data_IF_265330188135
#
_entry.id   IF_265330188135
#
_cell.length_a   1.000
_cell.length_b   1.000
_cell.length_c   1.000
_cell.angle_alpha   90.00
_cell.angle_beta   90.00
_cell.angle_gamma   90.00
#
_symmetry.space_group_name_H-M   'P 1'
#
loop_
_entity.id
_entity.type
_entity.pdbx_description
1 polymer ?
#
# COMPACT_ATOMS: atom_id res chain seq x y z
N UNK A 1 -9.25 -32.62 11.17
CA UNK A 1 -8.33 -31.91 10.37
C UNK A 1 -7.63 -32.43 9.43
N UNK A 2 -7.91 -32.02 8.06
CA UNK A 2 -7.09 -32.60 6.56
C UNK A 2 -5.97 -32.43 6.57
N UNK A 3 -5.30 -33.61 6.45
CA UNK A 3 -3.64 -33.76 6.37
C UNK A 3 -3.02 -32.50 4.98
N UNK A 4 -3.84 -33.23 4.32
CA UNK A 4 -4.10 -32.33 2.92
C UNK A 4 -4.14 -30.98 3.54
N UNK A 5 -2.71 -30.13 2.31
CA UNK A 5 -2.69 -28.55 2.80
C UNK A 5 -3.20 -27.70 1.89
N UNK A 6 -3.57 -28.62 0.69
CA UNK A 6 -4.51 -27.56 -0.69
C UNK A 6 -5.59 -27.67 -0.02
N UNK A 7 -6.68 -29.02 0.32
CA UNK A 7 -7.90 -29.33 0.72
C UNK A 7 -8.20 -28.40 1.93
N UNK A 8 -7.11 -28.81 2.96
CA UNK A 8 -7.32 -27.73 4.48
C UNK A 8 -8.01 -26.53 3.90
N UNK A 9 -7.39 -25.73 3.01
CA UNK A 9 -7.37 -24.55 2.67
C UNK A 9 -8.48 -24.46 2.38
N UNK A 10 -8.60 -24.76 0.74
CA UNK A 10 -9.95 -24.70 0.33
C UNK A 10 -11.06 -25.24 0.70
N UNK A 11 -10.90 -25.80 2.14
CA UNK A 11 -12.31 -25.80 2.32
C UNK A 11 -12.68 -25.17 3.85
N UNK A 12 -11.59 -24.56 4.46
CA UNK A 12 -11.63 -23.27 5.25
C UNK A 12 -11.87 -22.20 4.32
N UNK A 13 -11.66 -21.39 3.50
CA UNK A 13 -11.84 -20.55 2.27
C UNK A 13 -13.25 -20.85 2.56
N UNK A 14 -13.86 -21.61 1.94
CA UNK A 14 -15.13 -21.88 1.26
C UNK A 14 -15.95 -21.74 2.27
N UNK A 15 -15.82 -22.19 3.60
CA UNK A 15 -16.89 -22.20 5.08
C UNK A 15 -16.72 -20.29 5.19
N UNK A 16 -15.80 -19.56 5.03
CA UNK A 16 -15.64 -18.50 5.22
C UNK A 16 -16.63 -17.58 4.55
N UNK A 17 -16.48 -17.93 3.27
CA UNK A 17 -16.85 -17.46 2.05
C UNK A 17 -18.60 -17.89 2.12
N UNK A 18 -18.93 -18.76 2.81
CA UNK A 18 -20.72 -18.77 2.72
C UNK A 18 -20.66 -18.12 4.48
N UNK A 19 -20.24 -17.38 5.37
CA UNK A 19 -20.02 -16.68 5.74
C UNK A 19 -20.24 -17.71 7.87
N UNK A 20 -20.08 -18.71 7.64
CA UNK A 20 -19.72 -19.76 8.71
C UNK A 20 -18.26 -19.19 9.49
N UNK A 21 -18.73 -19.36 10.85
CA UNK A 21 -17.54 -18.87 11.84
C UNK A 21 -16.65 -19.90 11.72
N UNK A 22 -15.02 -20.32 11.40
CA UNK A 22 -14.17 -21.19 11.31
C UNK A 22 -13.24 -20.58 12.62
N UNK A 23 -13.22 -20.80 13.69
CA UNK A 23 -12.31 -20.54 14.54
C UNK A 23 -11.01 -21.23 14.72
N UNK A 24 -9.83 -20.82 14.59
CA UNK A 24 -8.66 -21.24 14.94
C UNK A 24 -8.79 -22.10 16.03
N UNK A 25 -8.36 -23.45 16.34
CA UNK A 25 -8.53 -24.41 17.48
C UNK A 25 -6.86 -24.56 18.26
N UNK A 26 -7.05 -24.25 19.22
CA UNK A 26 -5.62 -24.09 19.79
C UNK A 26 -5.78 -25.33 20.96
N UNK A 27 -5.18 -26.47 21.02
CA UNK A 27 -4.92 -27.24 22.46
C UNK A 27 -4.71 -26.61 23.26
N UNK A 28 -4.82 -27.58 24.49
CA UNK A 28 -5.16 -26.51 25.61
C UNK A 28 -3.13 -26.72 25.92
N UNK A 29 -2.62 -27.90 26.16
CA UNK A 29 -0.99 -27.41 26.27
C UNK A 29 -0.15 -27.02 24.86
N UNK A 30 -0.91 -26.29 24.33
CA UNK A 30 -0.19 -25.30 22.87
C UNK A 30 0.09 -24.05 23.83
N UNK A 31 1.30 -23.82 23.90
CA UNK A 31 1.83 -22.43 24.30
C UNK A 31 2.10 -20.82 23.19
N UNK A 32 0.97 -20.02 23.33
CA UNK A 32 0.65 -19.29 22.25
C UNK A 32 1.27 -17.95 22.58
N UNK A 33 1.83 -17.06 22.15
CA UNK A 33 1.87 -15.21 22.58
C UNK A 33 0.96 -14.97 22.91
N UNK A 34 0.69 -13.41 23.61
CA UNK A 34 -0.42 -12.73 23.53
C UNK A 34 -0.44 -11.78 22.50
N UNK A 35 0.98 -11.72 21.77
CA UNK A 35 0.98 -10.87 20.71
C UNK A 35 0.97 -11.63 19.45
N UNK A 36 0.81 -13.15 19.27
CA UNK A 36 0.28 -14.10 18.55
C UNK A 36 -0.50 -13.96 18.04
N UNK A 37 -0.83 -14.03 16.36
CA UNK A 37 -2.18 -13.71 15.42
C UNK A 37 -1.96 -15.00 15.01
N UNK A 38 -3.08 -15.67 15.57
CA UNK A 38 -3.94 -17.26 14.83
C UNK A 38 -5.18 -16.94 14.03
N UNK A 39 -4.69 -17.08 12.83
CA UNK A 39 -5.95 -17.30 11.76
C UNK A 39 -6.75 -18.09 11.39
N UNK A 40 -7.64 -18.22 10.93
CA UNK A 40 -9.22 -18.67 11.41
C UNK A 40 -9.03 -19.90 10.49
N UNK A 41 -9.49 -21.11 11.47
CA UNK A 41 -9.76 -22.00 10.81
C UNK A 41 -8.18 -22.70 10.42
N UNK A 42 -7.22 -22.53 11.44
CA UNK A 42 -6.18 -22.94 12.17
C UNK A 42 -5.94 -23.93 12.85
N UNK A 43 -4.97 -24.69 12.84
CA UNK A 43 -4.65 -25.93 14.03
C UNK A 43 -3.35 -25.75 14.99
N UNK A 44 -3.38 -25.40 16.20
CA UNK A 44 -1.95 -25.59 16.86
C UNK A 44 -2.22 -26.61 17.95
N UNK A 45 -1.46 -27.08 18.18
CA UNK A 45 -1.86 -29.03 18.18
C UNK A 45 -1.06 -28.73 19.80
N UNK A 46 -0.78 -30.15 20.33
CA UNK A 46 -0.36 -30.72 21.37
C UNK A 46 0.91 -30.09 21.80
N UNK A 47 1.43 -29.00 22.62
CA UNK A 47 2.84 -28.65 22.82
C UNK A 47 3.55 -27.76 21.77
N UNK A 48 3.09 -27.45 20.93
CA UNK A 48 2.88 -26.47 19.94
C UNK A 48 3.42 -25.25 20.69
N UNK A 49 4.52 -24.45 19.78
CA UNK A 49 4.94 -23.05 20.65
C UNK A 49 4.68 -21.90 19.39
N UNK A 50 3.94 -21.22 19.74
CA UNK A 50 3.78 -19.60 18.71
C UNK A 50 4.57 -18.11 19.51
N UNK A 51 5.31 -18.21 18.91
CA UNK A 51 6.08 -17.16 20.16
C UNK A 51 5.76 -15.40 19.46
N UNK A 52 6.17 -14.86 20.22
CA UNK A 52 5.88 -13.27 20.02
C UNK A 52 6.18 -12.45 18.67
N UNK A 53 5.35 -11.77 18.33
CA UNK A 53 4.83 -11.49 16.89
C UNK A 53 5.06 -12.08 15.60
N UNK A 54 4.51 -13.49 16.14
CA UNK A 54 4.02 -14.40 15.07
C UNK A 54 2.77 -14.30 14.32
N UNK A 55 2.94 -14.39 13.01
CA UNK A 55 1.13 -14.27 12.14
C UNK A 55 1.39 -15.91 11.79
N UNK A 56 0.66 -16.54 12.00
CA UNK A 56 0.09 -17.77 11.42
C UNK A 56 -1.46 -17.04 10.72
N UNK A 57 -1.75 -17.58 9.24
CA UNK A 57 -2.24 -17.08 8.57
C UNK A 57 -3.73 -18.26 8.82
N UNK A 58 -4.50 -17.97 8.13
CA UNK A 58 -5.76 -19.08 7.90
C UNK A 58 -5.78 -20.33 7.31
N UNK A 59 -6.19 -21.44 8.01
CA UNK A 59 -6.05 -22.77 7.67
C UNK A 59 -4.96 -23.38 7.88
N UNK A 60 -3.54 -22.79 8.68
CA UNK A 60 -2.54 -23.25 8.86
C UNK A 60 -2.40 -24.51 10.25
N UNK A 61 -1.87 -25.74 10.30
CA UNK A 61 -1.69 -26.48 11.03
C UNK A 61 0.04 -26.69 11.70
N UNK A 62 0.20 -26.13 12.83
CA UNK A 62 1.04 -26.49 13.43
C UNK A 62 1.10 -27.54 14.59
N UNK A 63 1.65 -28.11 13.95
CA UNK A 63 1.60 -29.72 14.58
C UNK A 63 2.29 -30.51 15.80
N UNK A 64 2.16 -31.37 16.60
CA UNK A 64 2.60 -30.90 17.85
C UNK A 64 3.73 -31.17 18.23
N UNK A 65 4.11 -30.59 19.44
CA UNK A 65 5.75 -30.04 19.47
C UNK A 65 6.58 -29.11 18.90
N UNK A 66 5.96 -28.89 17.90
CA UNK A 66 6.68 -27.51 17.07
C UNK A 66 6.87 -26.65 17.69
N UNK A 67 7.65 -25.46 16.99
CA UNK A 67 8.23 -24.65 17.07
C UNK A 67 8.29 -23.24 16.27
N UNK A 68 7.44 -22.36 16.06
CA UNK A 68 7.49 -21.51 15.52
C UNK A 68 8.02 -19.97 16.31
N UNK A 69 8.92 -19.52 16.31
CA UNK A 69 10.01 -18.62 17.35
C UNK A 69 9.16 -17.00 16.02
N UNK A 70 9.78 -16.10 17.38
CA UNK A 70 9.41 -15.12 17.28
C UNK A 70 9.30 -14.00 15.75
N UNK A 71 8.49 -13.11 15.41
CA UNK A 71 8.58 -12.35 14.62
C UNK A 71 8.08 -13.05 13.22
N UNK A 72 8.04 -14.40 13.08
CA UNK A 72 8.21 -15.59 11.68
C UNK A 72 6.31 -15.38 11.17
N UNK A 73 6.35 -15.36 9.96
CA UNK A 73 5.02 -15.56 9.36
C UNK A 73 4.90 -17.42 8.53
N UNK A 74 3.71 -17.68 8.73
CA UNK A 74 3.49 -18.91 8.26
C UNK A 74 2.20 -18.34 7.29
N UNK A 75 2.18 -18.66 5.62
CA UNK A 75 1.22 -18.83 5.02
C UNK A 75 0.18 -19.70 4.76
N UNK A 76 -0.91 -19.22 4.30
CA UNK A 76 -2.25 -19.72 4.45
C UNK A 76 -2.12 -21.05 3.92
N UNK A 77 -2.69 -21.93 4.60
CA UNK A 77 -2.49 -23.60 4.50
C UNK A 77 -1.50 -24.32 4.95
N UNK A 78 -0.67 -23.91 5.38
CA UNK A 78 0.99 -24.07 5.65
C UNK A 78 0.50 -25.38 6.88
N UNK A 79 1.30 -26.36 6.78
CA UNK A 79 1.91 -27.57 7.36
C UNK A 79 3.31 -27.40 8.26
N UNK A 80 3.31 -26.79 9.47
CA UNK A 80 4.33 -27.12 10.26
C UNK A 80 4.73 -28.57 10.75
N UNK A 81 5.54 -29.27 10.23
CA UNK A 81 5.88 -30.88 10.69
C UNK A 81 5.91 -31.19 12.27
N UNK A 82 5.33 -32.15 12.56
CA UNK A 82 5.90 -32.46 14.19
C UNK A 82 6.83 -32.99 14.71
N UNK A 83 7.36 -31.75 15.76
CA UNK A 83 8.83 -31.25 15.98
C UNK A 83 9.29 -30.39 15.00
N UNK A 84 9.35 -29.87 14.77
CA UNK A 84 9.68 -29.15 13.38
C UNK A 84 10.09 -27.75 14.11
N UNK A 85 11.21 -26.95 14.01
CA UNK A 85 11.54 -26.00 14.47
C UNK A 85 11.42 -24.44 13.14
N UNK A 86 10.87 -23.74 13.25
CA UNK A 86 10.43 -22.15 12.29
C UNK A 86 11.50 -21.41 13.14
N UNK A 87 12.78 -20.93 12.93
CA UNK A 87 13.86 -20.08 13.81
C UNK A 87 13.18 -18.91 13.56
N UNK A 88 13.21 -17.87 14.40
CA UNK A 88 12.87 -16.42 14.05
C UNK A 88 13.34 -15.74 12.88
N UNK A 89 12.33 -14.94 12.74
CA UNK A 89 12.03 -13.91 11.46
C UNK A 89 12.16 -14.65 10.04
N UNK A 90 11.45 -15.92 10.34
CA UNK A 90 10.89 -16.72 9.30
C UNK A 90 9.80 -16.70 8.97
N UNK A 91 9.73 -16.72 7.07
CA UNK A 91 8.46 -16.75 5.83
C UNK A 91 8.39 -18.09 5.29
N UNK A 92 7.69 -18.45 6.07
CA UNK A 92 6.90 -20.13 6.00
C UNK A 92 5.68 -19.45 4.90
N UNK A 93 6.11 -20.24 3.27
CA UNK A 93 5.21 -20.01 2.19
C UNK A 93 3.85 -20.60 2.52
N UNK A 94 2.86 -20.12 1.69
CA UNK A 94 1.71 -20.68 2.01
C UNK A 94 1.41 -21.99 0.67
N UNK A 95 0.37 -22.71 1.53
CA UNK A 95 0.87 -24.65 1.68
C UNK A 95 1.98 -25.07 1.23
N UNK A 96 3.10 -24.12 1.62
CA UNK A 96 4.11 -25.07 2.09
C UNK A 96 4.12 -26.08 2.98
N UNK A 97 4.58 -27.13 3.24
CA UNK A 97 5.17 -28.06 4.47
C UNK A 97 6.53 -28.18 5.04
N UNK A 98 6.43 -27.59 6.22
CA UNK A 98 8.08 -27.86 6.57
C UNK A 98 7.75 -29.46 7.21
N UNK A 99 8.56 -30.08 6.41
CA UNK A 99 9.02 -31.39 7.25
C UNK A 99 8.85 -31.76 8.84
N UNK A 100 8.68 -33.12 8.99
CA UNK A 100 8.59 -33.63 10.64
C UNK A 100 9.93 -33.37 11.08
N UNK A 101 10.61 -32.39 12.06
CA UNK A 101 11.85 -32.15 12.55
C UNK A 101 12.70 -31.41 11.62
N UNK A 102 12.26 -30.74 10.79
CA UNK A 102 12.77 -29.94 10.30
C UNK A 102 13.20 -28.54 10.76
N UNK A 103 14.32 -28.35 10.65
CA UNK A 103 14.81 -26.41 11.34
C UNK A 103 14.93 -26.00 10.52
N UNK A 104 14.05 -24.87 9.91
CA UNK A 104 14.00 -23.71 8.97
C UNK A 104 14.86 -22.53 9.63
N UNK A 105 15.65 -22.35 8.75
CA UNK A 105 16.10 -20.79 9.29
C UNK A 105 15.59 -19.57 8.63
N UNK A 106 15.76 -18.35 9.01
CA UNK A 106 15.76 -16.82 8.41
C UNK A 106 16.82 -17.28 6.95
N UNK A 107 15.99 -16.67 5.97
CA UNK A 107 17.12 -16.58 4.61
C UNK A 107 16.99 -14.92 4.78
N UNK A 108 16.66 -13.93 6.01
CA UNK A 108 16.59 -12.66 5.61
C UNK A 108 17.71 -12.12 5.95
N UNK A 109 18.70 -11.45 5.10
CA UNK A 109 20.00 -10.76 5.19
C UNK A 109 19.52 -9.13 5.65
N UNK A 110 20.66 -9.06 6.99
CA UNK A 110 21.00 -7.39 7.28
C UNK A 110 21.03 -7.05 5.62
N UNK A 111 20.13 -5.74 4.83
CA UNK A 111 20.01 -5.06 3.87
C UNK A 111 20.98 -3.58 4.69
N UNK A 112 21.79 -3.05 3.43
CA UNK A 112 22.08 -1.98 3.81
C UNK A 112 21.16 -0.66 3.70
N UNK A 113 21.20 0.20 4.79
CA UNK A 113 20.37 1.48 4.83
C UNK A 113 18.91 1.09 5.42
N UNK A 114 18.59 -0.07 5.81
CA UNK A 114 17.62 -0.37 6.64
C UNK A 114 17.65 -0.16 8.07
N UNK A 115 18.78 -0.23 8.39
CA UNK A 115 19.16 0.05 10.27
C UNK A 115 18.54 -1.07 11.03
N UNK A 116 17.81 -0.30 12.09
CA UNK A 116 16.38 -0.64 12.81
C UNK A 116 15.12 -1.00 12.52
N UNK A 117 15.13 -0.06 11.20
CA UNK A 117 13.47 -0.54 10.73
C UNK A 117 12.51 -1.58 10.18
N UNK A 118 12.42 -2.00 10.98
CA UNK A 118 11.58 -3.44 11.34
C UNK A 118 10.56 -2.99 10.30
N UNK A 119 9.69 -2.25 10.19
CA UNK A 119 8.87 -1.77 9.16
C UNK A 119 9.17 -1.97 7.91
N UNK A 120 9.92 -1.41 7.70
CA UNK A 120 10.96 -1.20 6.24
C UNK A 120 11.38 -2.58 5.59
N UNK A 121 11.68 -3.58 6.75
CA UNK A 121 12.39 -4.67 6.55
C UNK A 121 11.42 -5.43 6.30
N UNK A 122 10.50 -5.44 6.83
CA UNK A 122 9.29 -6.06 6.16
C UNK A 122 8.48 -5.82 5.04
N UNK A 123 8.09 -4.71 4.96
CA UNK A 123 7.77 -4.24 3.57
C UNK A 123 8.42 -4.71 2.50
N UNK A 124 10.16 -4.42 2.37
CA UNK A 124 11.12 -5.14 1.48
C UNK A 124 10.82 -6.35 1.39
N UNK A 125 10.66 -7.29 2.26
CA UNK A 125 10.02 -8.60 1.90
C UNK A 125 8.94 -8.97 1.32
N UNK A 126 7.94 -8.68 1.42
CA UNK A 126 6.39 -8.48 1.10
C UNK A 126 6.05 -8.16 -0.02
N UNK A 127 6.87 -6.95 -1.03
CA UNK A 127 7.18 -6.89 -1.95
C UNK A 127 8.49 -7.79 -2.81
N UNK A 128 8.80 -8.50 -2.42
CA UNK A 128 10.25 -9.53 -2.84
C UNK A 128 11.40 -9.16 -2.81
N UNK A 129 11.75 -7.87 -2.11
CA UNK A 129 13.10 -7.35 -2.69
C UNK A 129 13.77 -8.03 -1.60
N UNK A 130 13.50 -8.13 -0.52
CA UNK A 130 14.26 -8.37 0.57
C UNK A 130 15.30 -9.49 0.32
N UNK A 131 15.41 -10.36 -0.74
CA UNK A 131 16.30 -11.32 -0.84
C UNK A 131 17.55 -10.72 -1.82
N UNK A 132 16.90 -9.96 -2.45
CA UNK A 132 17.98 -9.59 -3.77
C UNK A 132 18.53 -7.98 -3.61
N UNK A 133 17.75 -7.05 -2.69
CA UNK A 133 18.09 -6.13 -2.73
C UNK A 133 19.44 -5.66 -1.88
N UNK A 134 20.63 -4.55 -2.90
CA UNK A 134 21.70 -4.29 -2.40
C UNK A 134 21.53 -3.52 -1.10
N UNK A 135 20.86 -2.38 -1.47
CA UNK A 135 20.57 -1.43 -0.43
C UNK A 135 19.34 -0.70 -0.75
N UNK A 136 19.20 0.39 0.46
CA UNK A 136 18.30 1.01 0.59
C UNK A 136 18.58 2.52 1.20
N UNK A 137 17.96 3.83 0.78
CA UNK A 137 18.15 4.88 0.99
C UNK A 137 16.93 5.62 1.16
N UNK A 138 16.80 6.77 2.04
CA UNK A 138 15.38 7.80 1.67
C UNK A 138 15.97 8.44 0.68
N UNK A 139 14.56 8.51 -0.35
CA UNK A 139 14.39 9.54 -1.78
C UNK A 139 13.33 10.58 -1.90
N UNK A 140 13.90 11.51 -2.09
CA UNK A 140 13.10 12.78 -1.77
C UNK A 140 12.89 13.76 -1.30
N UNK A 141 12.15 14.71 -1.36
CA UNK A 141 11.81 15.76 -0.05
C UNK A 141 10.29 15.74 0.26
N UNK A 142 9.64 14.91 -0.12
CA UNK A 142 8.45 15.00 0.25
C UNK A 142 7.93 14.65 2.09
N UNK A 143 6.95 15.37 2.28
CA UNK A 143 6.66 15.21 3.85
C UNK A 143 5.71 14.62 4.24
N UNK A 144 4.84 13.89 3.26
CA UNK A 144 3.15 13.33 3.01
C UNK A 144 3.60 11.99 3.35
N UNK A 145 4.37 10.95 2.71
CA UNK A 145 5.19 9.77 2.77
C UNK A 145 6.79 9.68 3.24
N UNK A 146 6.83 8.61 4.07
CA UNK A 146 8.32 8.09 4.27
C UNK A 146 8.40 7.71 2.36
N UNK A 147 9.56 8.06 1.97
CA UNK A 147 9.90 7.33 0.66
C UNK A 147 11.27 6.44 0.35
N UNK A 148 11.44 5.75 -0.09
CA UNK A 148 13.28 4.67 -0.12
C UNK A 148 12.94 4.21 -1.54
N UNK A 149 14.21 4.72 -2.14
CA UNK A 149 14.90 4.04 -3.04
C UNK A 149 15.82 2.92 -2.82
N UNK A 150 15.35 1.89 -3.62
CA UNK A 150 15.06 0.06 -3.73
C UNK A 150 16.16 0.23 -4.34
N UNK A 151 17.76 0.25 -4.46
CA UNK A 151 19.00 -0.98 -5.33
C UNK A 151 18.95 -1.82 -5.90
N UNK A 152 18.99 -2.53 -6.44
CA UNK A 152 19.06 -4.12 -6.92
C UNK A 152 20.50 -4.43 -7.89
N UNK A 153 21.09 -5.52 -7.42
CA UNK A 153 22.62 -5.97 -8.35
C UNK A 153 21.53 -5.91 -9.80
N UNK A 154 22.22 -5.24 -10.93
CA UNK A 154 21.82 -5.42 -12.52
C UNK A 154 23.06 -5.38 -13.02
N UNK A 155 23.68 -6.26 -13.51
CA UNK A 155 24.84 -6.92 -14.43
C UNK A 155 26.41 -6.50 -13.63
N UNK A 156 26.16 -6.57 -12.26
CA UNK A 156 27.58 -6.20 -11.56
C UNK A 156 27.32 -4.83 -10.59
N UNK A 157 26.68 -4.14 -10.96
CA UNK A 157 26.28 -2.44 -10.51
C UNK A 157 25.34 -2.34 -9.56
N UNK A 158 24.97 -1.89 -8.57
CA UNK A 158 23.53 -1.88 -7.93
C UNK A 158 23.21 -0.48 -8.47
N UNK A 159 21.61 -0.84 -9.08
CA UNK A 159 21.07 0.15 -9.86
C UNK A 159 19.78 0.51 -8.95
N UNK A 160 19.57 1.82 -8.91
CA UNK A 160 17.91 2.04 -8.42
C UNK A 160 17.00 1.98 -9.33
N UNK A 161 16.25 0.59 -8.55
CA UNK A 161 14.99 -0.01 -9.99
C UNK A 161 13.60 0.01 -8.85
N UNK A 162 13.33 0.47 -7.57
CA UNK A 162 12.15 0.79 -7.29
C UNK A 162 11.77 1.65 -6.24
N UNK A 163 11.07 1.91 -5.94
CA UNK A 163 10.47 3.24 -5.44
C UNK A 163 9.63 2.62 -4.44
N UNK A 164 10.02 2.57 -2.77
CA UNK A 164 8.92 1.58 -1.68
C UNK A 164 8.51 3.37 -0.96
N UNK A 165 7.18 3.35 -0.56
CA UNK A 165 6.40 4.04 0.20
C UNK A 165 5.62 3.78 1.01
N UNK A 166 5.95 4.43 2.70
CA UNK A 166 5.55 3.82 3.62
C UNK A 166 3.82 5.43 3.63
N UNK A 167 2.70 4.92 2.99
CA UNK A 167 1.68 5.74 2.85
C UNK A 167 1.20 6.74 3.79
N UNK A 168 1.02 7.68 4.04
CA UNK A 168 0.41 8.76 5.61
C UNK A 168 -1.12 8.33 5.48
N UNK A 169 -1.50 7.12 6.08
CA UNK A 169 -2.88 6.69 6.76
C UNK A 169 -4.06 8.38 7.29
N UNK A 170 -3.12 9.01 8.01
CA UNK A 170 -3.91 10.21 8.35
C UNK A 170 -4.18 11.23 7.38
N UNK A 171 -3.46 10.91 6.05
CA UNK A 171 -4.22 11.67 4.58
C UNK A 171 -5.19 10.71 3.91
N UNK A 172 -4.55 9.72 3.77
CA UNK A 172 -5.19 8.65 3.16
C UNK A 172 -6.11 7.79 3.96
N UNK A 173 -7.25 7.98 4.53
CA UNK A 173 -7.98 6.95 5.19
C UNK A 173 -8.62 5.69 4.69
N UNK A 174 -8.46 5.42 3.31
CA UNK A 174 -8.61 4.59 2.88
C UNK A 174 -7.58 3.95 2.48
N UNK A 175 -6.67 3.17 2.14
CA UNK A 175 -5.12 2.98 1.35
C UNK A 175 -5.89 2.03 0.84
N UNK A 176 -6.78 1.38 0.66
CA UNK A 176 -7.56 -0.03 -0.28
C UNK A 176 -8.01 0.69 -1.63
N UNK A 177 -8.61 1.68 -1.55
CA UNK A 177 -9.16 2.59 -2.21
C UNK A 177 -8.64 2.97 -3.05
N UNK A 178 -7.48 4.00 -2.15
CA UNK A 178 -6.19 4.72 -3.26
C UNK A 178 -5.64 3.47 -4.07
N UNK A 179 -4.93 2.29 -3.53
CA UNK A 179 -4.37 1.49 -4.16
C UNK A 179 -5.09 1.14 -5.31
N UNK A 180 -5.92 0.81 -5.17
CA UNK A 180 -7.22 0.23 -6.21
C UNK A 180 -7.13 1.14 -7.58
N UNK A 181 -7.40 2.48 -7.34
CA UNK A 181 -7.51 3.55 -8.17
C UNK A 181 -6.05 3.23 -8.97
N UNK A 182 -4.86 3.63 -8.42
CA UNK A 182 -3.49 3.73 -8.55
C UNK A 182 -3.57 2.66 -9.62
N UNK A 183 -3.89 1.16 -9.33
CA UNK A 183 -3.67 0.00 -10.23
C UNK A 183 -4.77 0.27 -11.87
N UNK A 184 -5.65 0.60 -11.33
CA UNK A 184 -6.70 0.46 -12.69
C UNK A 184 -6.41 1.61 -13.37
N UNK A 185 -5.84 3.14 -13.18
CA UNK A 185 -5.99 4.08 -13.85
C UNK A 185 -4.32 3.96 -14.16
N UNK A 186 -3.39 3.53 -13.81
CA UNK A 186 -2.23 2.86 -14.60
C UNK A 186 -2.04 1.90 -15.57
N UNK A 187 -2.86 0.93 -15.55
CA UNK A 187 -2.75 -0.23 -16.68
C UNK A 187 -3.73 0.46 -17.63
N UNK A 188 -4.83 0.99 -16.84
CA UNK A 188 -5.32 1.77 -18.22
C UNK A 188 -4.56 2.59 -19.01
N UNK A 189 -3.94 3.85 -18.79
CA UNK A 189 -2.72 4.23 -19.31
C UNK A 189 -1.90 3.82 -20.06
N UNK A 190 -1.32 2.62 -19.25
CA UNK A 190 -0.11 1.61 -20.06
C UNK A 190 -0.78 1.06 -21.20
N UNK A 191 -2.25 0.66 -21.59
CA UNK A 191 -2.78 0.27 -22.72
C UNK A 191 -2.64 1.41 -23.93
N UNK A 192 -3.57 2.71 -23.54
CA UNK A 192 -3.43 3.64 -24.19
C UNK A 192 -2.37 4.29 -25.00
N UNK A 193 -0.93 4.02 -23.99
CA UNK A 193 -0.32 4.90 -24.21
C UNK A 193 0.73 3.87 -25.53
N UNK A 194 0.35 2.26 -25.08
CA UNK A 194 0.52 1.42 -26.33
C UNK A 194 0.24 1.70 -27.46
N UNK A 195 -1.37 1.97 -27.53
CA UNK A 195 -2.01 2.18 -28.74
C UNK A 195 -1.31 3.39 -29.09
N UNK A 196 -1.13 4.07 -28.47
CA UNK A 196 -0.80 5.40 -29.12
C UNK A 196 0.80 5.11 -29.80
N UNK A 197 1.68 4.05 -29.38
CA UNK A 197 2.73 3.68 -29.93
C UNK A 197 3.95 4.35 -28.72
N UNK A 198 3.36 4.98 -27.57
CA UNK A 198 4.28 5.75 -26.71
C UNK A 198 5.54 4.26 -25.90
N UNK A 199 6.01 4.71 -25.00
CA UNK A 199 6.52 3.64 -23.90
C UNK A 199 6.40 3.95 -22.58
N UNK A 200 4.95 2.59 -22.05
CA UNK A 200 4.60 2.75 -20.71
C UNK A 200 4.88 2.68 -19.66
N UNK A 201 6.51 2.06 -20.13
CA UNK A 201 7.61 1.89 -18.68
C UNK A 201 8.30 3.64 -18.21
N UNK A 202 7.90 4.55 -19.47
CA UNK A 202 8.36 5.75 -19.39
C UNK A 202 7.35 6.56 -19.07
N UNK A 203 5.89 6.60 -20.02
CA UNK A 203 5.30 7.61 -19.49
C UNK A 203 4.03 7.36 -18.21
N UNK A 204 4.16 6.46 -17.81
CA UNK A 204 3.38 6.02 -16.29
C UNK A 204 4.05 5.35 -15.63
N UNK A 205 3.09 5.02 -14.47
CA UNK A 205 3.94 4.37 -12.98
C UNK A 205 3.41 3.30 -13.85
N UNK A 206 4.26 2.11 -13.26
CA UNK A 206 4.08 0.87 -12.77
C UNK A 206 4.37 0.23 -11.50
N UNK A 207 2.69 -0.02 -10.78
CA UNK A 207 2.62 -0.04 -9.86
C UNK A 207 3.20 -1.80 -8.93
N UNK A 208 3.77 -2.24 -8.45
CA UNK A 208 4.06 -3.53 -7.96
C UNK A 208 2.85 -4.10 -6.91
N UNK A 209 2.46 -5.43 -7.22
CA UNK A 209 1.87 -6.13 -6.08
C UNK A 209 2.98 -6.98 -5.50
N UNK A 210 2.66 -7.10 -4.17
CA UNK A 210 3.40 -8.12 -3.00
C UNK A 210 3.29 -9.36 -3.39
N UNK A 211 4.20 -10.09 -2.83
CA UNK A 211 4.40 -11.48 -3.96
C UNK A 211 3.28 -12.35 -3.52
N UNK A 212 2.05 -12.30 -2.65
CA UNK A 212 0.94 -12.30 -2.04
C UNK A 212 -0.41 -11.95 -3.21
N UNK A 213 -0.03 -11.33 -3.93
CA UNK A 213 -0.92 -10.51 -5.27
C UNK A 213 -1.62 -9.36 -4.25
N UNK A 214 -1.16 -8.84 -3.37
CA UNK A 214 -1.87 -7.99 -3.08
C UNK A 214 -1.63 -6.35 -3.07
N UNK A 215 -2.15 -5.30 -3.82
CA UNK A 215 -1.72 -3.87 -3.98
C UNK A 215 -0.67 -3.36 -2.77
N UNK A 216 -1.21 -3.28 -1.94
CA UNK A 216 -0.18 -2.88 -0.52
C UNK A 216 0.06 -3.82 0.14
N UNK A 217 1.19 -3.23 1.30
CA UNK A 217 1.26 -4.19 2.36
C UNK A 217 1.12 -3.45 3.85
N UNK A 218 0.98 -4.08 4.61
CA UNK A 218 0.38 -3.32 5.92
C UNK A 218 1.41 -3.61 7.28
N UNK A 219 2.24 -2.65 7.82
CA UNK A 219 2.97 -2.94 8.81
C UNK A 219 2.47 -3.39 10.25
N UNK A 220 3.34 -3.73 10.80
CA UNK A 220 2.82 -3.91 12.52
C UNK A 220 2.31 -2.67 13.10
N UNK A 221 2.50 -1.31 12.60
CA UNK A 221 1.75 -0.43 13.27
C UNK A 221 0.51 0.13 12.37
N UNK A 222 0.11 -1.17 11.55
CA UNK A 222 -1.15 -0.35 10.43
C UNK A 222 -1.06 0.84 9.50
N UNK A 223 0.37 0.66 9.04
CA UNK A 223 0.46 1.94 7.55
C UNK A 223 0.97 0.94 6.67
N UNK A 224 -0.02 1.27 5.48
CA UNK A 224 0.03 0.90 4.59
C UNK A 224 1.60 1.16 3.74
N UNK A 225 2.44 0.42 3.11
CA UNK A 225 3.63 0.26 2.37
C UNK A 225 3.13 -0.15 0.64
N UNK A 226 3.47 0.73 -0.48
CA UNK A 226 3.59 0.72 -1.76
C UNK A 226 4.43 0.57 -2.85
N UNK A 227 4.47 -0.23 -3.72
CA UNK A 227 5.95 0.34 -4.43
C UNK A 227 5.52 0.32 -5.75
N UNK A 228 6.24 0.85 -6.65
CA UNK A 228 6.52 1.00 -8.33
C UNK A 228 7.93 1.22 -8.85
N UNK A 229 8.24 0.69 -9.92
CA UNK A 229 9.10 0.95 -11.07
C UNK A 229 9.62 2.18 -10.83
N UNK A 230 11.10 2.40 -10.61
CA UNK A 230 11.81 3.90 -10.61
C UNK A 230 11.76 3.90 -12.26
N UNK A 231 11.12 5.12 -12.85
CA UNK A 231 11.62 5.92 -14.17
C UNK A 231 12.88 5.83 -14.42
N UNK A 232 13.83 5.65 -14.98
CA UNK A 232 15.56 5.64 -15.25
C UNK A 232 15.23 7.69 -16.18
N UNK A 233 16.57 7.91 -16.07
CA UNK A 233 16.71 9.26 -16.76
C UNK A 233 15.43 9.83 -16.90
N UNK A 234 14.64 10.52 -15.40
CA UNK A 234 13.86 11.27 -15.09
C UNK A 234 14.72 12.55 -14.53
N UNK A 235 14.50 13.52 -14.75
CA UNK A 235 15.00 14.52 -14.00
C UNK A 235 13.91 15.54 -13.39
N UNK A 236 13.64 15.61 -11.67
CA UNK A 236 13.11 16.30 -11.11
C UNK A 236 13.47 17.96 -10.74
N UNK A 237 12.46 18.72 -11.07
CA UNK A 237 12.97 20.35 -10.67
C UNK A 237 12.07 20.46 -9.58
N UNK A 238 13.14 21.30 -8.49
CA UNK A 238 12.39 21.85 -7.11
C UNK A 238 11.43 22.88 -8.10
N UNK A 239 12.31 24.14 -8.39
CA UNK A 239 11.74 25.32 -9.12
C UNK A 239 11.63 25.61 -10.36
N UNK A 240 10.53 25.88 -11.55
CA UNK A 240 10.55 26.39 -12.58
C UNK A 240 11.74 27.50 -12.98
N UNK A 241 12.87 26.92 -13.81
CA UNK A 241 14.11 27.77 -13.75
C UNK A 241 13.97 28.73 -15.50
N UNK A 242 13.16 28.06 -16.09
CA UNK A 242 12.53 28.68 -17.70
C UNK A 242 10.88 28.44 -17.61
N UNK A 243 10.55 29.41 -18.86
CA UNK A 243 8.93 28.97 -18.75
C UNK A 243 8.71 28.11 -20.25
N UNK A 244 9.57 27.02 -20.53
CA UNK A 244 9.73 25.82 -21.65
C UNK A 244 9.23 25.00 -20.46
N UNK A 245 10.09 25.10 -19.52
CA UNK A 245 9.73 24.00 -17.95
C UNK A 245 8.30 24.06 -17.55
N UNK A 246 7.87 25.16 -17.71
CA UNK A 246 6.38 25.18 -16.82
C UNK A 246 4.88 24.26 -18.41
N UNK A 247 5.82 25.12 -19.65
CA UNK A 247 4.84 24.93 -20.86
C UNK A 247 4.91 22.98 -21.04
N UNK A 248 6.12 22.48 -20.61
CA UNK A 248 5.88 21.31 -21.00
C UNK A 248 5.36 20.73 -20.18
N UNK A 249 5.63 20.88 -18.89
CA UNK A 249 4.23 20.82 -17.28
C UNK A 249 2.62 20.38 -17.75
N UNK A 250 2.63 22.00 -18.52
CA UNK A 250 1.36 22.25 -18.68
C UNK A 250 0.69 20.99 -19.90
N UNK A 251 1.29 20.97 -20.82
CA UNK A 251 1.46 20.13 -22.27
C UNK A 251 1.31 18.35 -21.54
N UNK A 252 2.62 18.18 -21.03
CA UNK A 252 1.88 16.59 -20.19
C UNK A 252 0.62 16.45 -19.60
N UNK A 253 0.34 17.17 -18.15
CA UNK A 253 -1.06 17.51 -18.17
C UNK A 253 -2.03 17.04 -19.02
N UNK A 254 -2.13 17.96 -19.81
CA UNK A 254 -3.04 18.14 -20.79
C UNK A 254 -3.02 16.65 -21.48
N UNK A 255 -1.53 16.13 -21.97
CA UNK A 255 -1.68 15.00 -22.97
C UNK A 255 -2.40 13.49 -22.09
N UNK A 256 -2.28 13.76 -20.40
CA UNK A 256 -2.47 13.01 -19.38
C UNK A 256 -4.13 13.02 -19.06
N UNK A 257 -4.58 14.25 -19.25
CA UNK A 257 -6.33 14.28 -19.54
C UNK A 257 -6.81 13.92 -20.52
N UNK A 258 -6.19 13.51 -21.78
CA UNK A 258 -6.71 13.31 -23.05
C UNK A 258 -6.77 11.80 -22.76
N UNK A 259 -5.57 11.37 -22.90
CA UNK A 259 -5.57 9.75 -22.06
C UNK A 259 -6.38 9.57 -21.71
N UNK A 260 -6.88 9.73 -20.58
CA UNK A 260 -7.94 9.59 -19.17
C UNK A 260 -9.84 9.90 -19.47
N UNK A 261 -9.14 10.70 -20.78
CA UNK A 261 -10.71 11.50 -21.36
C UNK A 261 -12.26 10.43 -21.29
N UNK A 262 -12.09 9.17 -22.11
CA UNK A 262 -12.43 8.00 -22.09
C UNK A 262 -12.54 6.65 -21.08
N UNK A 263 -11.97 7.29 -19.48
CA UNK A 263 -12.16 6.49 -18.91
C UNK A 263 -12.91 6.71 -17.87
N UNK A 264 -13.58 5.63 -17.43
CA UNK A 264 -15.23 6.03 -16.57
C UNK A 264 -14.94 6.03 -15.02
N UNK A 265 -14.76 7.78 -15.08
CA UNK A 265 -14.52 8.24 -13.45
C UNK A 265 -15.44 7.58 -12.27
N UNK A 266 -16.49 7.07 -12.68
CA UNK A 266 -17.36 6.60 -11.57
C UNK A 266 -17.07 5.46 -11.35
N UNK A 267 -15.86 4.60 -11.45
CA UNK A 267 -15.48 3.55 -11.31
C UNK A 267 -14.29 3.71 -10.12
N UNK A 268 -14.18 5.39 -9.58
CA UNK A 268 -12.94 5.75 -8.78
C UNK A 268 -13.50 5.43 -7.22
N UNK A 269 -12.98 5.26 -6.66
CA UNK A 269 -13.25 5.46 -4.96
C UNK A 269 -12.47 6.88 -4.73
N UNK A 270 -13.83 7.56 -4.20
CA UNK A 270 -13.73 8.88 -3.41
C UNK A 270 -12.38 8.72 -2.34
N UNK A 271 -11.29 8.63 -2.87
CA UNK A 271 -10.44 8.56 -1.71
C UNK A 271 -10.00 9.40 -0.76
N UNK A 272 -10.46 10.94 -0.80
CA UNK A 272 -10.32 12.25 -0.41
C UNK A 272 -11.74 13.18 -0.37
N UNK A 273 -12.76 12.93 0.53
CA UNK A 273 -14.09 13.31 0.51
C UNK A 273 -13.92 14.92 0.12
N UNK A 274 -15.05 14.76 -0.89
CA UNK A 274 -14.98 16.64 -1.07
C UNK A 274 -13.65 17.20 -1.15
N UNK A 275 -12.85 16.55 -1.93
CA UNK A 275 -11.47 17.16 -1.85
C UNK A 275 -11.52 18.86 -2.76
N UNK A 276 -12.17 18.77 -3.65
CA UNK A 276 -12.09 19.79 -4.21
C UNK A 276 -13.44 20.91 -3.98
N UNK A 277 -14.32 20.34 -3.46
CA UNK A 277 -15.75 20.61 -3.48
C UNK A 277 -15.58 22.69 -3.02
N UNK A 278 -15.97 23.29 -3.84
CA UNK A 278 -15.45 24.62 -3.27
C UNK A 278 -16.41 24.94 -2.57
N UNK A 279 -17.94 24.69 -2.71
CA UNK A 279 -18.97 25.16 -1.32
C UNK A 279 -18.79 24.58 -0.06
N UNK A 280 -18.31 23.40 0.22
CA UNK A 280 -18.01 23.10 1.36
C UNK A 280 -16.65 23.69 1.98
N UNK A 281 -15.64 23.91 1.12
CA UNK A 281 -13.91 24.57 1.60
C UNK A 281 -14.91 26.21 2.22
N UNK A 282 -15.79 27.05 1.13
CA UNK A 282 -16.31 27.83 1.71
C UNK A 282 -17.34 28.21 3.27
N UNK A 283 -17.84 27.33 3.33
CA UNK A 283 -17.90 26.67 4.46
C UNK A 283 -17.00 26.62 5.41
N UNK A 284 -16.22 25.63 5.21
CA UNK A 284 -14.65 25.70 6.22
C UNK A 284 -14.28 27.11 6.48
N UNK A 285 -13.74 27.48 5.37
CA UNK A 285 -13.78 28.94 5.55
C UNK A 285 -13.97 29.85 6.65
N UNK A 286 -15.82 29.99 6.48
CA UNK A 286 -16.48 30.59 7.74
C UNK A 286 -16.64 30.63 8.35
N UNK A 287 -16.33 29.18 9.22
CA UNK A 287 -16.23 28.48 9.98
C UNK A 287 -15.21 28.77 11.04
N UNK A 288 -14.04 28.98 10.03
CA UNK A 288 -12.24 28.95 10.89
C UNK A 288 -12.37 30.53 10.78
N UNK A 289 -13.13 31.44 10.24
CA UNK A 289 -13.31 33.08 10.13
C UNK A 289 -13.70 32.81 11.93
N UNK A 290 -14.94 32.34 11.92
CA UNK A 290 -15.84 32.66 13.08
C UNK A 290 -15.00 32.18 14.13
N UNK A 291 -14.49 31.28 14.41
CA UNK A 291 -13.50 30.56 15.64
C UNK A 291 -12.15 31.77 15.50
N UNK A 292 -11.57 31.94 14.43
CA UNK A 292 -10.17 32.76 14.66
C UNK A 292 -9.07 32.81 15.74
N UNK A 293 -9.01 31.54 15.97
CA UNK A 293 -8.16 30.47 17.00
C UNK A 293 -6.99 30.99 17.25
N UNK A 294 -6.49 31.69 16.29
CA UNK A 294 -5.07 32.42 16.12
C UNK A 294 -4.84 34.13 16.20
N UNK A 295 -6.28 34.88 15.91
CA UNK A 295 -6.63 36.15 16.34
C UNK A 295 -5.95 36.55 14.72
N UNK A 296 -5.62 36.02 13.61
CA UNK A 296 -4.95 36.48 12.32
C UNK A 296 -5.74 36.63 11.73
N UNK A 297 -7.17 36.71 11.59
CA UNK A 297 -8.38 37.23 10.64
C UNK A 297 -7.88 38.93 10.43
N UNK A 298 -8.05 39.52 11.80
CA UNK A 298 -7.54 41.23 11.54
C UNK A 298 -6.27 41.46 10.65
N UNK A 299 -5.61 40.56 10.73
CA UNK A 299 -4.28 41.06 9.56
C UNK A 299 -4.62 40.30 7.88
N UNK A 300 -5.75 40.14 7.22
CA UNK A 300 -5.74 39.14 6.48
C UNK A 300 -7.44 40.01 5.98
N UNK A 301 -7.80 41.08 6.21
CA UNK A 301 -9.36 41.77 6.02
C UNK A 301 -9.74 41.56 4.73
N UNK A 302 -8.72 42.34 3.91
CA UNK A 302 -8.99 42.43 2.18
C UNK A 302 -8.92 41.16 1.77
N UNK A 303 -8.50 39.90 1.92
CA UNK A 303 -8.65 38.46 1.66
C UNK A 303 -9.58 37.79 1.88
N UNK A 304 -10.18 37.87 3.30
CA UNK A 304 -11.44 37.81 3.10
C UNK A 304 -12.20 38.33 3.13
N UNK A 305 -12.68 39.52 2.75
CA UNK A 305 -13.71 40.39 2.03
C UNK A 305 -13.84 39.91 0.35
N UNK A 306 -12.52 39.57 -0.05
CA UNK A 306 -12.59 39.04 -1.38
C UNK A 306 -13.42 37.50 -1.70
N UNK A 307 -13.10 36.99 -0.70
CA UNK A 307 -13.48 35.54 -0.71
C UNK A 307 -14.83 35.94 -0.39
N UNK A 308 -15.21 36.63 0.32
CA UNK A 308 -16.88 36.41 0.93
C UNK A 308 -17.87 37.04 -0.16
N UNK A 309 -17.12 37.82 -1.06
CA UNK A 309 -17.99 38.48 -2.55
C UNK A 309 -17.65 37.56 -3.31
N UNK A 310 -17.06 36.65 -3.48
CA UNK A 310 -17.60 35.72 -4.45
C UNK A 310 -18.04 34.03 -3.74
N UNK A 311 -18.57 34.29 -2.75
CA UNK A 311 -19.41 32.77 -2.14
C UNK A 311 -20.20 32.49 -3.28
N UNK A 312 -21.22 33.13 -4.44
CA UNK A 312 -21.71 33.10 -4.81
C UNK A 312 -20.77 32.03 -6.27
N UNK A 313 -19.68 32.51 -6.61
CA UNK A 313 -19.03 31.62 -7.52
C UNK A 313 -18.06 29.87 -7.37
N UNK A 314 -18.07 30.06 -5.79
CA UNK A 314 -17.98 28.69 -5.24
C UNK A 314 -19.07 27.47 -5.95
N UNK A 315 -19.96 28.18 -6.06
CA UNK A 315 -20.94 27.11 -6.42
C UNK A 315 -21.35 26.39 -8.01
N UNK A 316 -20.48 27.66 -8.68
CA UNK A 316 -20.92 27.17 -10.36
C UNK A 316 -20.64 25.73 -11.52
N UNK A 317 -19.23 24.83 -10.43
CA UNK A 317 -18.77 23.67 -11.15
C UNK A 317 -19.72 22.92 -10.45
N UNK A 318 -20.03 23.08 -9.15
CA UNK A 318 -20.70 22.02 -8.61
C UNK A 318 -22.09 22.17 -9.22
N UNK A 319 -22.88 22.90 -9.06
CA UNK A 319 -24.32 22.78 -9.89
C UNK A 319 -24.23 22.71 -10.92
N UNK A 320 -23.41 22.90 -12.02
CA UNK A 320 -23.23 22.07 -13.19
C UNK A 320 -23.30 20.71 -13.81
N UNK A 321 -22.21 20.37 -12.48
CA UNK A 321 -22.27 18.66 -12.40
C UNK A 321 -23.30 18.15 -12.09
N UNK A 322 -24.08 18.89 -11.44
CA UNK A 322 -25.10 18.30 -10.73
C UNK A 322 -26.55 18.24 -12.22
N UNK A 323 -26.33 19.09 -12.56
CA UNK A 323 -27.27 19.26 -13.83
C UNK A 323 -26.74 18.38 -14.29
N UNK A 324 -25.85 18.07 -14.35
CA UNK A 324 -24.70 17.31 -15.97
C UNK A 324 -24.74 17.87 -17.14
N UNK A 325 -24.35 19.12 -16.69
CA UNK A 325 -23.71 19.80 -18.06
C UNK A 325 -22.04 19.78 -17.97
N UNK A 326 -21.70 19.36 -16.31
CA UNK A 326 -20.53 19.08 -16.72
C UNK A 326 -20.18 17.63 -15.93
N UNK A 327 -19.74 16.97 -17.21
CA UNK A 327 -19.67 15.40 -16.91
C UNK A 327 -18.36 14.98 -16.19
N UNK A 328 -18.27 14.22 -15.42
CA UNK A 328 -17.22 13.08 -14.44
C UNK A 328 -15.82 13.19 -15.25
N UNK A 329 -14.78 13.35 -14.50
CA UNK A 329 -13.31 13.05 -15.24
C UNK A 329 -12.46 12.77 -14.28
N UNK A 330 -11.49 12.09 -14.87
CA UNK A 330 -10.45 11.33 -14.67
C UNK A 330 -9.42 13.03 -13.82
N UNK A 331 -9.11 13.03 -13.21
CA UNK A 331 -8.10 14.51 -12.74
C UNK A 331 -6.79 14.50 -11.72
N UNK A 332 -5.63 14.94 -12.28
CA UNK A 332 -5.04 14.42 -11.17
C UNK A 332 -5.09 15.37 -9.66
N UNK A 333 -5.61 16.29 -9.66
CA UNK A 333 -5.72 16.88 -8.44
C UNK A 333 -5.15 17.73 -7.76
N UNK A 334 -3.48 17.57 -7.70
CA UNK A 334 -2.50 18.44 -7.27
C UNK A 334 -1.36 18.29 -8.21
N UNK A 335 -1.89 19.73 -9.57
CA UNK A 335 -1.00 19.33 -10.32
C UNK A 335 -0.10 21.18 -10.31
N UNK A 336 1.46 20.59 -9.82
CA UNK A 336 2.27 21.75 -9.15
C UNK A 336 3.71 21.54 -9.61
#
# INVERSE_FOLDING_TARGET
>A
CLGDNGMRLYWTEQLMEAGYNVPAIIHPSAVVSPSAKIGEGSFIMQNAVVNTNTVIEHGVLVNSGAVVDHDSFVGCGAHIGLGSVVKANCTIESKRKVEEGEVVFSTRRKIDGVGKNRNLEDALYAFGFGTQCSYVKPFGEGHINETYAVYMPVDGEDELCYILQRVNNNVFKDPAGVMENIFRVTEYLRNVIREEGGDPDRETLAAIKTKNGCTYFEDNEGQPWRSYHFIHDSVCFQSVEKPEQFYQSGNSFGHFLKQLGNYPASELNETIPDFHNTVKRFEAFQMSLKRDIKNRAASCKKEIEFALNRKEDCGVLVKQQEEGTLPLRVTHNDTK
#
